data_IF_463590141838
#
_entry.id   IF_463590141838
#
_cell.length_a   1.000
_cell.length_b   1.000
_cell.length_c   1.000
_cell.angle_alpha   90.00
_cell.angle_beta   90.00
_cell.angle_gamma   90.00
#
_symmetry.space_group_name_H-M   'P 1'
#
loop_
_entity.id
_entity.type
_entity.pdbx_description
1 polymer ?
#
# COMPACT_ATOMS: atom_id res chain seq x y z
N UNK A 1 -17.88 -35.39 20.65
CA UNK A 1 -18.53 -34.32 21.02
C UNK A 1 -17.46 -33.59 21.84
N UNK A 2 -17.26 -32.49 21.63
CA UNK A 2 -16.16 -31.32 22.62
C UNK A 2 -14.76 -32.28 22.48
N UNK A 3 -13.48 -31.57 22.54
CA UNK A 3 -12.82 -29.90 22.98
C UNK A 3 -11.99 -29.86 21.55
N UNK A 4 -12.84 -28.79 21.06
CA UNK A 4 -12.58 -27.58 20.49
C UNK A 4 -11.35 -26.59 21.30
N UNK A 5 -9.90 -26.64 21.74
CA UNK A 5 -9.29 -26.03 22.47
C UNK A 5 -7.73 -26.61 22.56
N UNK A 6 -7.06 -25.87 20.74
CA UNK A 6 -6.18 -26.08 20.67
C UNK A 6 -5.67 -24.89 19.61
N UNK A 7 -6.37 -23.31 19.69
CA UNK A 7 -5.97 -22.22 18.90
C UNK A 7 -5.61 -21.03 18.84
N UNK A 8 -4.84 -21.34 20.21
CA UNK A 8 -4.55 -20.51 21.07
C UNK A 8 -2.86 -20.27 21.60
N UNK A 9 -2.10 -21.29 21.10
CA UNK A 9 -0.76 -21.32 21.80
C UNK A 9 0.30 -20.80 20.27
N UNK A 10 0.12 -20.01 19.04
CA UNK A 10 1.01 -20.26 18.36
C UNK A 10 1.36 -18.50 18.49
N UNK A 11 0.44 -17.70 19.58
CA UNK A 11 0.75 -15.85 19.49
C UNK A 11 1.64 -16.08 20.44
N UNK A 12 2.08 -16.70 21.18
CA UNK A 12 2.70 -16.02 22.70
C UNK A 12 4.59 -16.08 22.09
N UNK A 13 4.87 -16.28 21.41
CA UNK A 13 6.10 -16.05 21.62
C UNK A 13 7.40 -15.51 20.22
N UNK A 14 6.02 -14.94 19.95
CA UNK A 14 6.63 -13.58 18.64
C UNK A 14 6.12 -12.07 19.81
N UNK A 15 7.13 -11.16 20.03
CA UNK A 15 7.32 -10.12 20.29
C UNK A 15 7.27 -9.01 19.37
N UNK A 16 6.11 -8.93 18.11
CA UNK A 16 6.78 -8.10 17.17
C UNK A 16 5.98 -8.34 15.73
N UNK A 17 5.13 -9.93 15.63
CA UNK A 17 4.69 -10.30 14.06
C UNK A 17 3.13 -9.73 13.91
N UNK A 18 3.70 -8.89 13.12
CA UNK A 18 2.18 -8.48 12.21
C UNK A 18 1.51 -9.91 11.65
N UNK A 19 0.48 -10.04 12.08
CA UNK A 19 -0.18 -11.35 11.71
C UNK A 19 -0.50 -11.26 10.01
N UNK A 20 0.36 -12.33 9.46
CA UNK A 20 -0.09 -12.52 7.75
C UNK A 20 -1.19 -13.52 7.32
N UNK A 21 -1.99 -13.05 6.63
CA UNK A 21 -3.35 -13.28 6.73
C UNK A 21 -3.06 -15.12 5.47
N UNK A 22 -3.68 -16.16 6.00
CA UNK A 22 -2.96 -17.03 5.83
C UNK A 22 -4.42 -18.36 4.80
N UNK A 23 -4.26 -18.66 4.01
CA UNK A 23 -5.67 -19.70 3.68
C UNK A 23 -5.21 -21.23 3.55
N UNK A 24 -6.10 -21.76 3.96
CA UNK A 24 -6.39 -23.11 4.35
C UNK A 24 -7.07 -23.77 3.08
N UNK A 25 -6.31 -24.94 2.30
CA UNK A 25 -7.21 -25.17 1.33
C UNK A 25 -7.21 -26.87 1.68
N UNK A 26 -8.08 -27.23 2.13
CA UNK A 26 -8.64 -28.84 3.33
C UNK A 26 -7.93 -30.60 2.34
N UNK A 27 -8.08 -29.80 0.45
CA UNK A 27 -7.83 -31.07 -0.56
C UNK A 27 -6.49 -31.38 -0.19
N UNK A 28 -5.49 -30.82 -0.21
CA UNK A 28 -4.26 -30.66 0.06
C UNK A 28 -3.01 -30.93 0.94
N UNK A 29 -3.81 -30.54 2.40
CA UNK A 29 -3.44 -30.15 3.75
C UNK A 29 -2.60 -28.84 3.28
N UNK A 30 -2.28 -28.22 2.55
CA UNK A 30 -1.65 -26.98 2.62
C UNK A 30 -2.40 -25.33 2.93
N UNK A 31 -1.36 -24.93 3.59
CA UNK A 31 -2.09 -23.72 4.13
C UNK A 31 -0.38 -22.63 3.92
N UNK A 32 -1.49 -21.53 3.18
CA UNK A 32 -0.50 -20.32 2.14
C UNK A 32 -0.80 -19.39 3.00
N UNK A 33 0.62 -18.75 3.35
CA UNK A 33 0.64 -17.31 4.35
C UNK A 33 1.45 -16.56 3.14
N UNK A 34 0.32 -15.42 3.34
CA UNK A 34 1.03 -14.37 2.54
C UNK A 34 1.78 -13.30 3.33
N UNK A 35 2.70 -13.13 2.61
CA UNK A 35 3.50 -11.33 3.29
C UNK A 35 4.05 -11.77 4.16
N UNK A 36 5.15 -12.93 4.37
CA UNK A 36 5.60 -13.42 5.32
C UNK A 36 7.00 -12.92 5.75
N UNK A 37 7.59 -11.73 6.75
CA UNK A 37 8.56 -11.54 7.24
C UNK A 37 9.13 -12.63 7.98
N UNK A 38 10.50 -13.38 7.61
CA UNK A 38 11.32 -14.42 8.03
C UNK A 38 12.48 -13.77 9.26
N UNK A 39 12.63 -12.99 9.41
CA UNK A 39 14.15 -11.86 9.62
C UNK A 39 14.00 -10.81 9.84
N UNK A 40 12.96 -9.84 9.44
CA UNK A 40 13.31 -8.33 9.10
C UNK A 40 14.57 -7.90 8.38
N UNK A 41 14.70 -9.09 7.29
CA UNK A 41 15.69 -8.47 6.00
C UNK A 41 15.23 -10.00 4.88
N UNK A 42 14.13 -10.89 5.03
CA UNK A 42 14.00 -11.63 4.00
C UNK A 42 12.21 -11.52 3.88
N UNK A 43 11.62 -11.39 3.17
CA UNK A 43 10.46 -10.78 3.04
C UNK A 43 9.78 -12.04 1.54
N UNK A 44 9.02 -12.42 2.23
CA UNK A 44 8.05 -13.61 1.08
C UNK A 44 6.51 -13.01 0.76
N UNK A 45 6.25 -12.75 -0.75
CA UNK A 45 5.01 -12.75 -1.12
C UNK A 45 4.01 -13.97 -0.78
N UNK A 46 4.63 -15.21 -0.69
CA UNK A 46 4.12 -16.34 -0.20
C UNK A 46 4.57 -17.58 0.29
N UNK A 47 4.36 -18.34 1.19
CA UNK A 47 4.74 -19.38 1.94
C UNK A 47 3.88 -20.47 2.44
N UNK A 48 3.99 -21.28 1.12
CA UNK A 48 2.95 -22.55 1.42
C UNK A 48 3.67 -23.56 2.20
N UNK A 49 2.69 -23.83 3.25
CA UNK A 49 3.20 -24.62 4.30
C UNK A 49 2.47 -26.31 4.49
N UNK A 50 2.65 -27.56 4.52
CA UNK A 50 1.72 -28.33 4.38
C UNK A 50 1.94 -29.26 5.78
N UNK A 51 0.88 -29.19 6.45
CA UNK A 51 0.79 -29.59 7.62
C UNK A 51 0.26 -30.84 8.18
N UNK A 52 1.07 -31.19 8.97
CA UNK A 52 1.46 -33.17 9.53
C UNK A 52 0.33 -32.64 11.25
N UNK A 53 -1.02 -32.85 11.33
CA UNK A 53 -1.72 -32.99 12.30
C UNK A 53 -1.18 -34.35 13.02
N UNK A 54 -0.53 -35.22 12.98
CA UNK A 54 -0.27 -36.41 13.33
C UNK A 54 0.45 -36.16 14.53
N UNK A 55 1.60 -35.54 14.40
CA UNK A 55 2.97 -35.05 14.68
C UNK A 55 2.61 -33.68 15.24
N UNK A 56 1.87 -32.59 14.89
CA UNK A 56 1.97 -31.45 15.47
C UNK A 56 3.34 -30.53 14.42
N UNK A 57 3.54 -31.20 13.48
CA UNK A 57 4.84 -30.63 12.41
C UNK A 57 4.37 -29.82 11.17
N UNK A 58 5.33 -28.98 10.34
CA UNK A 58 5.00 -28.58 9.20
C UNK A 58 6.24 -28.60 8.39
N UNK A 59 6.15 -29.00 7.32
CA UNK A 59 7.07 -28.63 6.06
C UNK A 59 6.83 -27.17 5.15
N UNK A 60 7.66 -26.62 5.11
CA UNK A 60 7.75 -25.25 3.65
C UNK A 60 7.49 -25.92 2.41
N UNK A 61 6.68 -26.36 1.61
CA UNK A 61 7.02 -26.63 0.62
C UNK A 61 7.26 -25.58 -0.72
N UNK A 62 6.51 -24.30 -0.58
CA UNK A 62 7.20 -23.65 -1.60
C UNK A 62 7.39 -22.30 -0.58
N UNK A 63 8.26 -21.25 -1.06
CA UNK A 63 8.67 -20.25 -0.23
C UNK A 63 8.73 -18.67 -1.92
N UNK A 64 7.99 -18.16 -2.13
CA UNK A 64 8.30 -16.98 -3.15
C UNK A 64 8.79 -15.58 -2.76
N UNK A 65 9.86 -15.48 -2.73
CA UNK A 65 10.35 -14.25 -2.26
C UNK A 65 9.33 -13.06 -2.68
N UNK A 66 9.21 -11.96 -2.11
CA UNK A 66 8.78 -10.57 -2.36
C UNK A 66 9.48 -10.02 -3.39
N UNK A 67 9.23 -9.42 -4.26
CA UNK A 67 10.02 -8.67 -5.56
C UNK A 67 9.85 -7.41 -4.76
N UNK A 68 11.11 -6.56 -4.90
CA UNK A 68 11.05 -5.39 -4.54
C UNK A 68 9.82 -4.83 -4.97
N UNK A 69 8.86 -3.96 -4.64
CA UNK A 69 7.87 -3.31 -5.00
C UNK A 69 7.91 -1.75 -4.92
N UNK A 70 9.37 -1.42 -3.87
CA UNK A 70 10.06 -0.24 -4.35
C UNK A 70 10.91 0.24 -4.85
N UNK A 71 10.90 1.75 -5.64
CA UNK A 71 12.57 1.85 -6.14
C UNK A 71 12.84 3.17 -5.48
N UNK A 72 13.68 3.16 -5.73
CA UNK A 72 14.81 4.21 -4.74
C UNK A 72 14.85 5.69 -6.27
N UNK A 73 14.04 5.10 -6.90
CA UNK A 73 13.70 6.22 -8.10
C UNK A 73 12.55 5.70 -9.43
N UNK A 74 11.81 7.11 -9.62
CA UNK A 74 10.36 6.54 -10.14
C UNK A 74 10.74 5.78 -11.12
N UNK A 75 9.39 5.14 -11.19
CA UNK A 75 9.30 4.65 -12.95
C UNK A 75 8.41 5.22 -13.85
N UNK A 76 9.31 5.46 -15.05
CA UNK A 76 8.55 5.73 -16.19
C UNK A 76 7.17 4.91 -16.48
N UNK A 77 6.21 6.22 -17.48
CA UNK A 77 6.12 7.51 -17.44
C UNK A 77 5.79 8.74 -16.15
N UNK A 78 6.12 9.34 -15.72
CA UNK A 78 6.58 10.18 -14.71
C UNK A 78 5.12 11.59 -15.22
N UNK A 79 4.19 11.52 -14.32
CA UNK A 79 3.00 12.76 -14.83
C UNK A 79 4.02 13.98 -14.66
N UNK A 80 3.95 15.12 -15.84
CA UNK A 80 3.84 16.43 -15.50
C UNK A 80 2.63 17.17 -15.43
N UNK A 81 2.60 18.29 -14.72
CA UNK A 81 1.59 19.09 -14.91
C UNK A 81 1.76 20.39 -13.98
N UNK A 82 1.75 21.50 -14.39
CA UNK A 82 1.51 22.45 -13.78
C UNK A 82 3.04 22.94 -13.22
N UNK A 83 3.55 22.40 -14.15
CA UNK A 83 5.26 22.75 -13.22
C UNK A 83 6.32 21.79 -12.31
N UNK A 84 5.17 20.78 -12.32
CA UNK A 84 5.08 19.49 -10.49
C UNK A 84 5.68 18.88 -11.66
N UNK A 85 6.25 17.61 -11.89
CA UNK A 85 6.96 16.19 -11.77
C UNK A 85 6.17 15.17 -10.76
N UNK A 86 5.53 14.41 -11.11
CA UNK A 86 5.14 13.16 -10.24
C UNK A 86 5.29 12.37 -10.93
N UNK A 87 6.57 11.63 -10.01
CA UNK A 87 7.10 9.58 -9.81
C UNK A 87 6.25 9.02 -8.89
N UNK A 88 6.07 8.44 -9.81
CA UNK A 88 5.52 6.39 -9.16
C UNK A 88 6.86 5.82 -8.05
N UNK A 89 6.78 5.76 -7.19
CA UNK A 89 8.09 5.15 -6.48
C UNK A 89 7.62 3.33 -6.06
N UNK A 90 6.71 2.83 -5.47
CA UNK A 90 5.84 1.84 -5.40
C UNK A 90 4.64 1.49 -4.83
N UNK A 91 4.45 0.41 -4.54
CA UNK A 91 3.30 0.62 -2.97
C UNK A 91 3.61 -0.83 -2.47
N UNK A 92 3.51 -0.96 -1.11
CA UNK A 92 3.93 -1.70 -0.02
C UNK A 92 2.32 -2.25 0.43
N UNK A 93 2.12 -3.64 0.85
CA UNK A 93 1.21 -4.31 1.30
C UNK A 93 1.65 -4.07 2.64
N UNK A 94 1.04 -3.69 3.66
CA UNK A 94 1.28 -3.45 5.31
C UNK A 94 0.30 -3.96 5.72
N UNK A 95 0.53 -5.50 6.54
CA UNK A 95 -0.52 -6.10 6.94
C UNK A 95 -1.57 -7.04 6.22
N UNK A 96 -2.76 -7.19 6.56
CA UNK A 96 -3.70 -7.99 5.93
C UNK A 96 -4.46 -7.13 4.71
N UNK A 97 -4.62 -6.14 5.12
CA UNK A 97 -5.86 -5.40 4.20
C UNK A 97 -5.29 -3.79 4.26
N UNK A 98 -3.61 -3.55 4.77
CA UNK A 98 -3.43 -2.15 3.96
C UNK A 98 -2.21 -1.93 3.17
N UNK A 99 -2.55 -0.82 2.18
CA UNK A 99 -1.60 -0.80 1.14
C UNK A 99 -0.82 0.35 1.70
N UNK A 100 0.09 0.68 1.93
CA UNK A 100 0.77 2.50 1.60
C UNK A 100 1.48 2.54 -0.01
N UNK A 101 1.17 3.48 -0.88
CA UNK A 101 2.27 3.93 -2.04
C UNK A 101 2.44 4.62 -2.06
N UNK A 102 4.14 4.94 -2.49
CA UNK A 102 5.25 6.00 -2.61
C UNK A 102 5.17 6.53 -3.68
N UNK A 103 5.22 8.16 -3.76
CA UNK A 103 5.49 8.74 -4.98
C UNK A 103 6.85 9.77 -4.68
N UNK A 104 7.30 10.00 -5.61
CA UNK A 104 8.01 11.41 -5.70
C UNK A 104 7.64 12.89 -5.53
N UNK A 105 7.32 14.10 -5.44
CA UNK A 105 7.39 15.10 -6.12
C UNK A 105 8.26 16.30 -6.18
N UNK A 106 8.68 17.07 -7.73
CA UNK A 106 9.41 17.38 -7.73
C UNK A 106 8.58 19.07 -8.33
N UNK A 107 8.82 20.38 -7.97
CA UNK A 107 8.80 21.10 -8.59
C UNK A 107 9.63 21.95 -9.67
N UNK A 108 9.58 21.94 -10.47
CA UNK A 108 10.22 22.36 -12.09
C UNK A 108 10.55 23.76 -12.10
N UNK A 109 9.82 24.38 -11.31
CA UNK A 109 9.47 26.14 -11.64
C UNK A 109 9.95 26.98 -10.60
N UNK A 110 9.64 27.41 -9.58
CA UNK A 110 9.97 27.66 -8.20
C UNK A 110 9.46 27.97 -7.13
N UNK A 111 10.16 28.14 -5.99
CA UNK A 111 9.54 27.46 -4.74
C UNK A 111 8.24 27.90 -4.34
N UNK A 112 7.18 26.76 -4.44
CA UNK A 112 5.62 26.94 -3.96
C UNK A 112 5.26 26.05 -3.07
N UNK A 113 4.12 26.58 -2.65
CA UNK A 113 3.46 25.46 -1.65
C UNK A 113 2.73 24.43 -2.90
N UNK A 114 2.32 23.24 -2.67
CA UNK A 114 1.77 22.23 -3.00
C UNK A 114 0.82 21.60 -2.02
N UNK A 115 -0.38 21.20 -2.04
CA UNK A 115 -0.74 20.08 -1.03
C UNK A 115 -1.11 18.99 -2.04
N UNK A 116 -0.98 17.63 -0.80
CA UNK A 116 -1.03 16.40 -0.97
C UNK A 116 -2.51 16.31 -0.96
N UNK A 117 -3.52 15.34 -0.96
CA UNK A 117 -4.38 15.12 -0.50
C UNK A 117 -4.92 13.52 -0.44
N UNK A 118 -5.11 13.37 0.89
CA UNK A 118 -5.67 12.20 1.31
C UNK A 118 -7.28 12.16 0.57
N UNK A 119 -8.27 12.41 1.58
CA UNK A 119 -9.57 12.65 1.28
C UNK A 119 -10.04 14.17 1.10
N UNK A 120 -10.89 14.49 0.61
CA UNK A 120 -11.61 15.69 0.60
C UNK A 120 -12.69 15.54 1.19
N UNK A 121 -12.99 16.65 1.97
CA UNK A 121 -14.38 16.97 2.91
C UNK A 121 -15.00 18.01 1.87
N UNK A 122 -15.89 17.71 1.04
CA UNK A 122 -16.54 18.26 0.78
C UNK A 122 -18.06 18.22 0.12
N UNK A 123 -19.16 17.67 1.04
CA UNK A 123 -20.47 17.64 0.65
C UNK A 123 -21.15 17.87 -0.71
N UNK A 124 -20.47 19.14 -0.91
CA UNK A 124 -21.47 19.53 -2.07
C UNK A 124 -20.97 19.59 -3.94
N UNK A 125 -19.50 18.80 -3.74
CA UNK A 125 -19.46 18.64 -5.07
C UNK A 125 -20.08 17.38 -5.42
N UNK A 126 -21.18 17.93 -6.49
CA UNK A 126 -22.07 16.84 -7.24
C UNK A 126 -21.18 15.60 -7.90
N UNK A 127 -19.77 16.01 -8.10
CA UNK A 127 -19.30 14.35 -8.36
C UNK A 127 -18.11 14.20 -8.53
N UNK A 128 -17.89 12.79 -7.81
CA UNK A 128 -16.49 12.31 -7.19
C UNK A 128 -15.45 12.93 -6.04
N UNK A 129 -15.26 11.64 -5.29
CA UNK A 129 -14.32 12.06 -4.20
C UNK A 129 -12.73 13.03 -4.59
N UNK A 130 -12.81 14.21 -4.00
CA UNK A 130 -11.55 14.71 -4.39
C UNK A 130 -10.86 14.47 -3.75
N UNK A 131 -10.63 13.05 -3.88
CA UNK A 131 -9.27 12.37 -2.59
C UNK A 131 -8.30 11.61 -3.52
N UNK A 132 -7.61 11.24 -2.80
CA UNK A 132 -6.44 9.68 -3.88
C UNK A 132 -7.19 8.69 -3.76
N UNK A 133 -7.50 7.87 -4.51
CA UNK A 133 -8.08 6.78 -5.22
C UNK A 133 -7.38 5.64 -5.40
N UNK A 134 -7.70 4.63 -5.04
CA UNK A 134 -6.95 3.37 -5.40
C UNK A 134 -8.39 2.44 -5.96
N UNK A 135 -7.81 1.38 -6.78
CA UNK A 135 -8.74 0.67 -7.61
C UNK A 135 -7.81 -0.57 -7.72
N UNK A 136 -8.47 -1.90 -7.07
CA UNK A 136 -8.41 -2.86 -7.25
C UNK A 136 -8.26 -4.07 -8.37
N UNK A 137 -7.84 -5.05 -8.32
CA UNK A 137 -8.35 -5.93 -9.50
C UNK A 137 -9.53 -6.88 -9.46
N UNK A 138 -9.86 -6.51 -8.27
CA UNK A 138 -11.35 -6.95 -7.55
C UNK A 138 -12.26 -6.13 -8.56
N UNK A 139 -11.88 -4.47 -8.57
CA UNK A 139 -12.73 -3.63 -8.80
C UNK A 139 -13.50 -2.87 -7.65
N UNK A 140 -12.98 -3.30 -6.52
CA UNK A 140 -13.09 -2.59 -5.57
C UNK A 140 -12.40 -1.03 -5.65
N UNK A 141 -12.89 -0.25 -4.97
CA UNK A 141 -12.74 1.46 -4.85
C UNK A 141 -12.48 1.56 -3.28
N UNK A 142 -10.88 2.33 -3.17
CA UNK A 142 -10.32 2.72 -1.85
C UNK A 142 -10.23 3.88 -1.90
N UNK A 143 -10.06 4.98 -0.78
CA UNK A 143 -9.79 5.84 -0.26
C UNK A 143 -8.42 6.42 0.06
N UNK A 144 -7.92 7.40 -0.33
CA UNK A 144 -6.61 6.84 0.96
C UNK A 144 -6.77 7.73 2.20
N UNK A 145 -6.66 6.91 3.31
CA UNK A 145 -7.21 7.27 4.75
C UNK A 145 -6.14 8.85 5.08
N UNK A 146 -4.74 8.46 4.79
CA UNK A 146 -3.61 9.40 5.00
C UNK A 146 -2.61 9.62 4.32
N UNK A 147 -2.21 10.82 4.18
CA UNK A 147 -0.98 11.30 3.94
C UNK A 147 0.15 11.84 4.17
N UNK A 148 0.89 11.34 3.71
CA UNK A 148 2.22 11.82 4.72
C UNK A 148 3.27 12.69 3.47
N UNK A 149 3.36 13.78 4.14
CA UNK A 149 4.52 14.69 2.91
C UNK A 149 5.53 15.82 3.56
N UNK A 150 6.97 15.59 3.54
CA UNK A 150 7.78 16.11 4.45
C UNK A 150 7.91 15.25 6.04
N UNK A 151 7.75 14.65 6.26
CA UNK A 151 7.13 13.85 7.53
C UNK A 151 5.91 14.33 8.19
N UNK A 152 4.83 15.51 7.30
CA UNK A 152 4.04 15.83 8.31
C UNK A 152 2.81 14.62 7.59
N UNK A 153 1.92 14.01 8.81
CA UNK A 153 0.84 13.08 8.32
C UNK A 153 -0.46 13.80 8.48
N UNK A 154 -1.30 13.93 7.69
CA UNK A 154 -2.57 13.93 7.94
C UNK A 154 -3.67 13.34 7.29
N UNK A 155 -5.01 13.00 7.82
CA UNK A 155 -5.99 12.01 7.64
C UNK A 155 -6.64 12.83 6.37
N UNK A 156 -6.48 14.26 5.94
CA UNK A 156 -7.35 14.76 4.67
C UNK A 156 -6.49 15.31 4.03
N UNK A 157 -5.01 16.04 4.01
CA UNK A 157 -4.15 16.81 3.34
C UNK A 157 -3.50 17.08 3.76
N UNK A 158 -2.10 17.42 3.67
CA UNK A 158 -0.34 17.76 3.44
C UNK A 158 -0.38 19.04 2.90
N UNK A 159 -0.28 19.90 3.33
CA UNK A 159 0.72 21.04 2.75
C UNK A 159 2.38 21.14 2.59
N UNK A 160 2.91 20.93 1.49
CA UNK A 160 4.59 21.27 1.84
C UNK A 160 5.31 22.39 0.87
N UNK A 161 6.27 23.34 1.19
CA UNK A 161 6.83 24.26 0.15
C UNK A 161 7.66 23.20 -0.35
N UNK A 162 7.96 23.12 -1.65
CA UNK A 162 8.46 22.38 -2.29
C UNK A 162 10.12 23.60 -3.11
N UNK A 163 10.96 23.02 -2.65
CA UNK A 163 11.83 24.25 -3.59
C UNK A 163 12.07 23.10 -4.98
N UNK A 164 12.55 24.65 -5.62
CA UNK A 164 12.87 24.38 -7.60
C UNK A 164 13.90 23.18 -7.12
N UNK A 165 13.53 21.94 -8.34
CA UNK A 165 14.37 20.58 -8.28
C UNK A 165 14.59 19.64 -7.56
N UNK A 166 13.89 20.20 -5.99
CA UNK A 166 14.54 19.11 -5.34
C UNK A 166 13.36 18.41 -4.95
N UNK A 167 13.39 16.72 -5.04
CA UNK A 167 12.69 15.09 -4.72
C UNK A 167 12.11 15.42 -3.48
N UNK A 168 11.14 15.38 -3.44
CA UNK A 168 10.77 15.29 -2.14
C UNK A 168 9.81 13.97 -2.50
N UNK A 169 9.82 12.94 -0.84
CA UNK A 169 8.82 11.93 -0.83
C UNK A 169 7.64 12.04 -0.52
N UNK A 170 6.44 11.19 -0.78
CA UNK A 170 5.26 11.57 -0.47
C UNK A 170 4.69 10.10 0.00
N UNK A 171 4.38 9.82 0.98
CA UNK A 171 3.16 8.43 1.03
C UNK A 171 1.86 8.41 1.01
N UNK A 172 0.92 7.53 0.88
CA UNK A 172 -0.26 7.77 1.03
C UNK A 172 -1.00 6.36 1.61
N UNK A 173 -1.49 6.03 2.63
CA UNK A 173 -2.05 5.18 3.24
C UNK A 173 -3.35 4.29 2.92
N UNK A 174 -4.15 3.39 2.33
CA UNK A 174 -5.20 2.73 1.99
C UNK A 174 -5.53 1.80 2.78
N UNK A 175 -6.46 1.64 3.09
CA UNK A 175 -6.97 0.26 4.44
C UNK A 175 -8.24 -0.23 3.71
N UNK A 176 -8.62 -1.52 4.43
CA UNK A 176 -9.94 -2.35 3.76
C UNK A 176 -9.34 -2.77 3.11
N UNK A 177 -8.01 -3.31 2.21
CA UNK A 177 -8.21 -3.64 1.11
C UNK A 177 -8.43 -5.44 1.19
N UNK A 178 -8.75 -5.83 0.41
CA UNK A 178 -9.74 -7.18 0.01
C UNK A 178 -8.38 -7.85 0.04
N UNK A 179 -8.33 -9.12 0.95
CA UNK A 179 -6.94 -9.82 1.45
C UNK A 179 -7.17 -10.62 -0.14
N UNK A 180 -7.28 -11.02 -1.12
CA UNK A 180 -7.44 -11.78 -2.11
C UNK A 180 -7.48 -10.69 -3.44
N UNK A 181 -7.10 -9.30 -3.35
CA UNK A 181 -6.33 -8.16 -3.84
C UNK A 181 -5.30 -8.63 -4.46
N UNK A 182 -4.57 -8.66 -5.65
CA UNK A 182 -3.31 -9.06 -5.74
C UNK A 182 -2.44 -8.09 -6.48
N UNK A 183 -3.46 -6.96 -7.27
CA UNK A 183 -2.74 -6.10 -7.91
C UNK A 183 -4.08 -4.70 -8.14
N UNK A 184 -2.85 -3.12 -8.14
CA UNK A 184 -3.91 -2.42 -8.14
C UNK A 184 -3.76 -2.01 -9.59
N UNK A 185 -5.37 -1.99 -9.69
CA UNK A 185 -5.72 -1.76 -11.41
C UNK A 185 -5.37 -0.25 -12.03
N UNK A 186 -5.14 0.89 -10.71
CA UNK A 186 -5.33 2.48 -11.30
C UNK A 186 -4.98 3.01 -9.52
N UNK A 187 -4.22 3.64 -9.48
CA UNK A 187 -3.64 4.80 -8.29
C UNK A 187 -3.86 5.74 -9.09
N UNK A 188 -4.97 6.84 -8.46
CA UNK A 188 -4.81 8.04 -8.64
C UNK A 188 -4.47 8.82 -7.41
N UNK A 189 -3.45 10.12 -7.22
CA UNK A 189 -3.16 10.43 -6.42
C UNK A 189 -3.71 12.05 -6.90
N UNK A 190 -4.14 12.97 -5.85
CA UNK A 190 -4.47 14.17 -6.11
C UNK A 190 -3.92 15.16 -5.01
N UNK A 191 -3.67 16.50 -5.99
CA UNK A 191 -2.86 17.56 -5.40
C UNK A 191 -3.53 18.68 -5.34
N UNK A 192 -3.41 19.65 -4.82
CA UNK A 192 -3.45 21.31 -5.18
C UNK A 192 -2.60 22.09 -5.20
N UNK A 193 -2.56 23.49 -5.56
CA UNK A 193 -1.54 24.26 -5.82
C UNK A 193 -2.36 25.19 -4.85
N UNK A 194 -1.46 26.50 -4.47
CA UNK A 194 -2.03 27.32 -3.99
C UNK A 194 -3.02 28.55 -4.39
N UNK A 195 -3.23 28.06 -5.44
CA UNK A 195 -3.85 28.65 -6.50
C UNK A 195 -5.28 27.87 -6.62
N UNK A 196 -5.56 27.02 -5.58
CA UNK A 196 -6.54 26.24 -6.11
C UNK A 196 -6.87 25.28 -7.18
N UNK A 197 -5.66 25.19 -8.36
CA UNK A 197 -6.05 24.21 -8.82
C UNK A 197 -5.38 22.90 -8.32
N UNK A 198 -6.60 21.90 -9.26
CA UNK A 198 -6.33 20.78 -8.68
C UNK A 198 -5.86 20.03 -9.98
N UNK A 199 -4.68 18.92 -9.59
CA UNK A 199 -4.07 17.81 -10.48
C UNK A 199 -4.10 16.61 -9.73
N UNK A 200 -3.87 15.38 -10.82
CA UNK A 200 -3.97 14.19 -10.32
C UNK A 200 -2.85 13.07 -11.12
N UNK A 201 -1.99 12.69 -10.21
CA UNK A 201 -1.23 11.17 -11.00
C UNK A 201 -1.57 10.24 -11.45
N UNK A 202 -1.98 9.27 -12.23
CA UNK A 202 -2.31 8.79 -12.58
C UNK A 202 -1.52 7.51 -12.90
N UNK A 203 -1.54 6.27 -12.12
CA UNK A 203 -0.62 4.84 -12.10
C UNK A 203 -1.22 4.04 -12.59
N UNK A 204 -1.10 2.62 -13.39
CA UNK A 204 -1.91 1.83 -13.29
C UNK A 204 -0.90 0.19 -13.71
N UNK A 205 -1.73 -0.31 -13.47
CA UNK A 205 -1.18 -2.02 -13.68
C UNK A 205 0.27 -2.43 -12.30
N UNK A 206 -0.30 -1.69 -11.14
CA UNK A 206 0.51 -1.57 -10.27
C UNK A 206 0.73 -2.97 -8.96
N UNK A 207 1.68 -3.97 -9.30
CA UNK A 207 1.79 -4.93 -8.12
C UNK A 207 2.50 -4.70 -6.90
N UNK A 208 1.93 -5.36 -6.16
CA UNK A 208 1.82 -4.73 -4.39
C UNK A 208 1.78 -6.01 -3.77
#
# INVERSE_FOLDING_TARGET
MKKIALFVCIASLFSGVSLASGKYTSNDGNFVVSDVNADDKTFYDSVTLQLNFGNGTFLVVNAKEKSPTLFDRPLEPQVTVEGFTIGFLGCEKSGMDQITCYLQVVNNEADREVAAIARYPDPSADNAAVGSILFDNLNNTYIAQSVTFTNITDDIFVKARLYQDIPVKLSMVFTGININASSILLFRSTFNTSFGKHFVGTFKNIKF
#
